data_IF_689633626211
#
_entry.id   IF_689633626211
#
_cell.length_a   1.000
_cell.length_b   1.000
_cell.length_c   1.000
_cell.angle_alpha   90.00
_cell.angle_beta   90.00
_cell.angle_gamma   90.00
#
_symmetry.space_group_name_H-M   'P 1'
#
loop_
_entity.id
_entity.type
_entity.pdbx_description
1 polymer ?
#
# COMPACT_ATOMS: atom_id res chain seq x y z
N UNK A 1 41.76 -15.26 17.67
CA UNK A 1 41.44 -14.73 16.00
C UNK A 1 40.74 -14.32 15.84
N UNK A 2 39.55 -14.97 15.00
CA UNK A 2 38.67 -14.77 14.35
C UNK A 2 37.25 -13.98 15.02
N UNK A 3 37.51 -13.39 16.11
CA UNK A 3 36.43 -12.60 16.86
C UNK A 3 36.63 -10.92 16.70
N UNK A 4 37.53 -10.97 15.71
CA UNK A 4 38.42 -9.55 15.69
C UNK A 4 38.00 -8.51 14.33
N UNK A 5 37.47 -9.22 13.58
CA UNK A 5 37.08 -8.86 11.99
C UNK A 5 35.78 -8.39 11.47
N UNK A 6 34.64 -8.53 12.75
CA UNK A 6 33.57 -8.36 12.16
C UNK A 6 32.99 -7.04 12.76
N UNK A 7 33.55 -5.95 12.84
CA UNK A 7 33.39 -4.64 13.37
C UNK A 7 33.36 -4.02 11.78
N UNK A 8 32.84 -4.38 10.89
CA UNK A 8 33.01 -3.63 9.71
C UNK A 8 32.18 -2.32 9.77
N UNK A 9 32.98 -1.18 9.96
CA UNK A 9 32.38 -0.09 9.77
C UNK A 9 30.96 0.37 8.79
N UNK A 10 29.95 0.58 9.56
CA UNK A 10 28.67 0.30 8.84
C UNK A 10 28.92 1.52 7.70
N UNK A 11 28.60 0.79 6.33
CA UNK A 11 27.98 1.89 5.17
C UNK A 11 27.71 2.87 5.27
N UNK A 12 27.45 4.34 5.62
CA UNK A 12 26.97 5.42 5.80
C UNK A 12 25.61 4.79 5.16
N UNK A 13 24.26 5.40 6.08
CA UNK A 13 23.32 5.31 5.37
C UNK A 13 23.13 6.60 3.98
N UNK A 14 22.41 5.91 2.89
CA UNK A 14 22.82 6.75 1.50
C UNK A 14 21.24 7.05 1.05
N UNK A 15 20.96 8.15 0.88
CA UNK A 15 19.56 8.58 0.26
C UNK A 15 19.49 10.17 0.57
N UNK A 16 18.22 11.18 0.55
CA UNK A 16 17.99 12.28 0.55
C UNK A 16 17.63 12.64 2.07
N UNK A 17 17.13 11.68 2.76
CA UNK A 17 16.91 11.31 3.61
C UNK A 17 17.95 10.90 5.26
N UNK A 18 19.42 10.72 4.72
CA UNK A 18 20.54 10.65 5.58
C UNK A 18 20.36 11.40 6.69
N UNK A 19 20.52 11.04 7.79
CA UNK A 19 20.77 11.72 9.42
C UNK A 19 19.24 12.08 10.02
N UNK A 20 18.10 12.30 9.19
CA UNK A 20 16.89 11.93 10.17
C UNK A 20 16.92 10.13 10.67
N UNK A 21 16.10 11.16 11.68
CA UNK A 21 15.81 9.28 12.46
C UNK A 21 14.45 9.36 12.95
N UNK A 22 13.64 7.90 12.54
CA UNK A 22 12.35 7.84 12.81
C UNK A 22 12.09 6.89 13.67
N UNK A 23 11.07 7.19 14.98
CA UNK A 23 11.06 6.11 15.58
C UNK A 23 9.47 5.09 15.03
N UNK A 24 9.51 4.19 14.65
CA UNK A 24 8.08 3.51 13.98
C UNK A 24 7.44 2.40 15.47
N UNK A 25 6.32 2.87 15.59
CA UNK A 25 5.66 2.30 16.71
C UNK A 25 5.09 1.07 15.79
N UNK A 26 5.52 0.13 16.68
CA UNK A 26 4.96 -1.40 15.84
C UNK A 26 3.55 -1.40 15.33
N UNK A 27 3.14 -1.30 14.11
CA UNK A 27 1.59 -1.79 13.50
C UNK A 27 1.77 -2.19 12.38
N UNK A 28 0.27 -2.50 11.79
CA UNK A 28 0.77 -3.01 10.84
C UNK A 28 -0.46 -2.47 9.46
N UNK A 29 -0.09 -2.40 7.87
CA UNK A 29 -0.73 -2.48 6.72
C UNK A 29 0.26 -0.44 6.36
N UNK A 30 -0.18 0.68 7.04
CA UNK A 30 -0.11 1.84 6.49
C UNK A 30 1.02 2.40 6.95
N UNK A 31 0.93 2.11 8.11
CA UNK A 31 2.53 2.57 8.92
C UNK A 31 3.81 2.21 8.69
N UNK A 32 3.79 0.53 8.42
CA UNK A 32 5.31 -0.16 8.07
C UNK A 32 5.38 0.62 6.65
N UNK A 33 4.84 0.49 5.97
CA UNK A 33 4.70 1.15 4.46
C UNK A 33 5.75 2.30 4.53
N UNK A 34 5.04 3.59 5.34
CA UNK A 34 5.40 4.67 5.32
C UNK A 34 7.40 4.54 5.83
N UNK A 35 7.31 4.04 6.99
CA UNK A 35 8.24 3.74 7.79
C UNK A 35 9.50 3.09 6.87
N UNK A 36 8.90 2.04 5.97
CA UNK A 36 9.61 1.46 4.85
C UNK A 36 10.03 2.23 3.82
N UNK A 37 9.07 3.21 3.27
CA UNK A 37 9.53 4.25 2.67
C UNK A 37 10.63 5.41 2.91
N UNK A 38 10.32 5.71 4.06
CA UNK A 38 11.64 6.70 4.95
C UNK A 38 12.60 6.15 4.71
N UNK A 39 12.65 5.15 5.51
CA UNK A 39 13.84 3.87 5.29
C UNK A 39 14.82 4.06 3.65
N UNK A 40 14.00 3.43 2.83
CA UNK A 40 14.23 3.76 1.43
C UNK A 40 15.20 4.88 1.17
N UNK A 41 14.69 5.67 1.72
CA UNK A 41 14.83 7.24 1.44
C UNK A 41 16.40 7.50 2.00
N UNK A 42 16.65 6.64 3.06
CA UNK A 42 18.03 6.92 3.69
C UNK A 42 17.47 7.33 5.23
N UNK A 43 16.61 7.49 5.45
CA UNK A 43 16.47 7.85 7.70
C UNK A 43 16.80 6.51 8.26
N UNK A 44 17.57 6.26 9.54
CA UNK A 44 17.72 6.08 9.80
C UNK A 44 16.58 5.38 11.10
N UNK A 45 15.61 4.14 10.75
CA UNK A 45 14.37 3.55 11.03
C UNK A 45 14.71 2.61 12.45
N UNK A 46 14.20 3.09 13.44
CA UNK A 46 13.74 2.29 14.48
C UNK A 46 12.66 1.69 14.70
N UNK A 47 12.11 0.74 14.77
CA UNK A 47 10.90 -0.05 14.59
C UNK A 47 11.09 -0.09 16.34
N UNK A 48 9.88 0.32 17.72
CA UNK A 48 9.54 -0.70 18.51
C UNK A 48 8.26 -1.72 18.31
N UNK A 49 9.37 -2.73 18.52
CA UNK A 49 7.81 -4.30 18.45
C UNK A 49 7.80 -4.23 19.60
N UNK A 50 6.41 -5.09 19.45
CA UNK A 50 5.90 -5.68 20.57
C UNK A 50 6.37 -7.17 21.36
N UNK A 51 6.87 -7.31 22.73
CA UNK A 51 6.88 -8.88 23.31
C UNK A 51 5.62 -9.52 22.42
N UNK A 52 5.91 -10.83 21.95
CA UNK A 52 5.27 -11.60 21.42
C UNK A 52 4.58 -11.48 20.21
N UNK A 53 5.05 -10.61 19.38
CA UNK A 53 5.12 -10.41 17.60
C UNK A 53 4.19 -9.44 17.19
N UNK A 54 4.39 -9.23 15.74
CA UNK A 54 3.23 -8.51 14.52
C UNK A 54 2.09 -9.30 14.29
N UNK A 55 1.23 -8.81 14.04
CA UNK A 55 -0.06 -9.74 13.36
C UNK A 55 -0.36 -10.10 11.83
N UNK A 56 0.37 -10.21 11.26
CA UNK A 56 -0.05 -10.47 9.18
C UNK A 56 0.69 -12.06 9.34
N UNK A 57 1.04 -12.72 10.21
CA UNK A 57 1.53 -13.82 9.77
C UNK A 57 2.30 -14.71 8.87
N UNK A 58 3.16 -12.72 8.39
CA UNK A 58 4.57 -13.55 7.20
C UNK A 58 5.77 -13.46 8.14
N UNK A 59 6.57 -14.49 7.75
CA UNK A 59 7.76 -14.58 8.47
C UNK A 59 8.53 -13.48 8.37
N UNK A 60 9.20 -12.88 9.39
CA UNK A 60 10.06 -11.71 9.76
C UNK A 60 11.16 -11.65 8.27
N UNK A 61 11.72 -12.77 7.45
CA UNK A 61 11.98 -12.71 6.49
C UNK A 61 11.63 -12.59 5.60
N UNK A 62 10.50 -12.36 5.00
CA UNK A 62 9.64 -12.16 4.29
C UNK A 62 8.66 -11.01 3.99
N UNK A 63 8.88 -10.49 5.06
CA UNK A 63 8.36 -9.08 5.50
C UNK A 63 8.75 -7.80 5.03
N UNK A 64 9.37 -7.86 3.45
CA UNK A 64 9.80 -6.49 3.37
C UNK A 64 9.94 -5.31 3.50
N UNK A 65 8.26 -4.75 4.07
CA UNK A 65 7.99 -3.43 4.97
C UNK A 65 8.78 -3.58 5.86
N UNK A 66 9.46 -4.45 6.69
CA UNK A 66 10.68 -4.19 7.67
C UNK A 66 12.21 -4.09 7.01
N UNK A 67 12.31 -3.88 5.81
CA UNK A 67 13.78 -3.39 5.11
C UNK A 67 14.30 -2.44 5.90
N UNK A 68 15.72 -2.79 5.17
CA UNK A 68 16.24 -1.01 6.16
C UNK A 68 16.47 -0.50 7.52
N UNK A 69 15.24 -1.36 7.87
CA UNK A 69 14.93 -0.65 9.54
C UNK A 69 16.36 -1.41 10.21
N UNK A 70 16.18 -1.06 11.52
CA UNK A 70 16.31 -1.41 12.91
C UNK A 70 15.35 -1.66 13.92
N UNK A 71 15.50 -2.91 14.70
CA UNK A 71 14.37 -3.50 15.73
C UNK A 71 14.76 -3.40 17.11
N UNK A 72 14.11 -2.62 17.83
CA UNK A 72 13.90 -3.46 19.22
C UNK A 72 13.08 -3.72 20.05
N UNK A 73 12.99 -4.35 20.78
CA UNK A 73 12.07 -5.15 21.74
C UNK A 73 11.24 -3.95 22.75
N UNK A 74 10.23 -3.85 23.12
CA UNK A 74 9.99 -3.29 24.58
C UNK A 74 8.40 -3.52 24.44
N UNK A 75 8.18 -3.41 25.24
CA UNK A 75 6.52 -3.20 26.37
C UNK A 75 6.52 -2.26 26.80
N UNK A 76 5.44 -1.25 25.96
CA UNK A 76 5.03 -0.03 26.40
C UNK A 76 3.80 0.20 27.58
N UNK A 77 3.40 -1.08 28.31
CA UNK A 77 2.76 -1.25 29.22
C UNK A 77 3.45 -1.00 30.20
N UNK A 78 5.29 -1.47 30.54
CA UNK A 78 5.78 -1.45 31.23
C UNK A 78 6.30 0.25 31.14
N UNK A 79 6.59 0.24 32.87
CA UNK A 79 7.23 1.70 32.73
C UNK A 79 8.75 2.10 32.57
N UNK A 80 9.71 0.77 32.04
CA UNK A 80 10.47 0.86 31.70
C UNK A 80 10.36 0.62 30.14
N UNK A 81 9.60 0.04 30.07
CA UNK A 81 9.62 0.32 28.51
C UNK A 81 8.68 1.57 27.95
N UNK A 82 8.06 1.84 28.67
CA UNK A 82 7.46 4.01 28.09
C UNK A 82 8.62 4.40 27.71
N UNK A 83 9.54 4.46 29.41
CA UNK A 83 10.31 5.47 29.54
C UNK A 83 11.70 5.30 28.06
N UNK A 84 11.76 3.80 27.46
CA UNK A 84 12.62 3.44 26.45
C UNK A 84 12.19 4.47 25.55
N UNK A 85 10.99 4.15 24.86
CA UNK A 85 10.32 4.76 23.94
C UNK A 85 10.60 5.59 24.49
N UNK A 86 10.03 6.62 25.44
CA UNK A 86 10.58 8.32 25.38
C UNK A 86 11.87 8.64 25.30
N UNK A 87 12.43 8.06 25.67
CA UNK A 87 13.90 8.44 25.33
C UNK A 87 14.85 7.74 23.86
N UNK A 88 14.27 7.24 23.04
CA UNK A 88 13.94 7.33 21.95
C UNK A 88 13.92 8.43 21.16
N UNK A 89 12.33 8.66 21.28
CA UNK A 89 11.75 9.99 20.84
C UNK A 89 12.86 11.48 21.42
N UNK A 90 13.09 11.32 22.17
CA UNK A 90 14.17 12.64 22.91
C UNK A 90 15.42 12.63 21.81
N UNK A 91 15.68 11.50 21.13
CA UNK A 91 16.50 11.43 19.96
C UNK A 91 16.03 11.35 18.62
N UNK A 92 14.43 11.45 18.37
CA UNK A 92 14.25 10.95 16.88
C UNK A 92 14.06 12.46 16.42
N UNK A 93 13.75 12.26 14.95
CA UNK A 93 12.99 13.85 14.39
C UNK A 93 11.56 13.47 13.73
N UNK A 94 10.86 12.06 14.30
CA UNK A 94 10.26 11.76 13.82
C UNK A 94 9.44 10.64 14.74
N UNK A 95 8.42 10.47 14.76
CA UNK A 95 7.64 9.31 15.59
C UNK A 95 6.39 8.86 14.59
N UNK A 96 6.18 7.44 14.18
CA UNK A 96 5.21 7.08 13.36
C UNK A 96 4.28 6.34 14.35
N UNK A 97 3.33 6.10 14.90
CA UNK A 97 2.12 5.44 14.92
C UNK A 97 0.98 5.28 14.50
N UNK A 98 0.50 4.17 14.39
CA UNK A 98 -1.00 3.92 13.69
C UNK A 98 -1.92 3.23 14.50
N UNK A 99 -1.91 3.44 16.20
CA UNK A 99 -3.08 2.82 16.75
C UNK A 99 -4.36 3.65 16.74
N UNK A 100 -5.51 2.71 17.25
CA UNK A 100 -6.67 3.82 17.63
C UNK A 100 -6.50 4.91 18.38
N UNK A 101 -7.04 6.20 17.95
CA UNK A 101 -7.60 7.02 18.84
C UNK A 101 -7.60 7.15 19.92
N UNK A 102 -6.28 7.72 20.77
CA UNK A 102 -6.53 7.55 22.17
C UNK A 102 -5.54 6.39 22.95
N UNK A 103 -5.08 5.38 22.33
CA UNK A 103 -4.34 4.16 22.41
C UNK A 103 -3.00 4.97 22.85
N UNK A 104 -2.35 5.56 22.21
CA UNK A 104 -0.87 6.13 22.74
C UNK A 104 -0.45 7.10 23.63
N UNK A 105 -2.22 8.08 24.12
CA UNK A 105 -2.12 8.54 25.18
C UNK A 105 -2.37 7.85 26.37
N UNK A 106 -3.13 6.56 26.07
CA UNK A 106 -3.21 5.80 27.60
C UNK A 106 -2.03 4.88 27.72
N UNK A 107 -0.92 4.84 27.01
CA UNK A 107 0.51 4.53 26.70
C UNK A 107 1.32 4.83 27.35
N UNK A 108 1.08 6.27 27.35
CA UNK A 108 1.60 7.44 27.31
C UNK A 108 3.02 7.79 26.79
N UNK A 109 2.88 7.40 25.67
CA UNK A 109 3.83 7.87 24.67
C UNK A 109 2.88 8.65 23.69
N UNK A 110 1.66 9.63 23.76
CA UNK A 110 1.07 10.40 23.11
C UNK A 110 1.54 11.88 22.60
N UNK A 111 0.99 12.18 22.02
CA UNK A 111 1.46 13.57 21.34
C UNK A 111 2.52 14.53 22.19
N UNK A 112 1.29 15.22 23.55
CA UNK A 112 1.79 15.73 24.78
C UNK A 112 2.69 15.25 25.14
N UNK A 113 2.93 14.29 25.68
CA UNK A 113 4.09 13.19 26.32
C UNK A 113 5.31 13.99 25.61
N UNK A 114 5.61 13.21 24.27
CA UNK A 114 6.10 13.37 23.10
C UNK A 114 7.17 14.84 23.21
N UNK A 115 6.16 15.66 22.85
CA UNK A 115 6.23 17.19 22.49
C UNK A 115 6.90 17.67 23.07
N UNK A 116 6.52 17.61 25.09
CA UNK A 116 7.20 18.03 25.94
C UNK A 116 8.18 17.85 26.32
N UNK A 117 8.70 16.51 25.94
CA UNK A 117 10.20 16.18 25.83
C UNK A 117 11.21 16.62 24.24
N UNK A 118 10.56 16.17 23.04
CA UNK A 118 10.93 17.24 22.50
C UNK A 118 10.37 17.74 21.15
N UNK A 119 10.20 19.25 21.71
CA UNK A 119 9.20 20.25 20.90
C UNK A 119 9.61 20.10 19.01
N UNK A 120 10.81 19.56 18.94
CA UNK A 120 10.89 19.91 17.24
C UNK A 120 10.47 18.24 16.99
N UNK A 121 10.13 17.41 17.55
CA UNK A 121 9.43 15.86 16.95
C UNK A 121 8.22 16.19 15.95
N UNK A 122 8.32 15.52 14.90
CA UNK A 122 7.20 15.35 13.97
C UNK A 122 6.71 13.93 14.11
N UNK A 123 5.41 14.29 15.37
CA UNK A 123 4.37 13.23 15.84
C UNK A 123 3.72 12.60 15.13
N UNK A 124 3.61 12.01 13.81
CA UNK A 124 2.55 11.26 12.56
C UNK A 124 2.02 10.11 12.99
N UNK A 125 0.76 10.28 12.90
CA UNK A 125 -0.77 9.45 13.11
C UNK A 125 -1.36 8.77 11.99
N UNK A 126 -1.35 7.70 11.75
CA UNK A 126 -2.06 6.75 10.49
C UNK A 126 -2.62 6.00 11.48
N UNK A 127 -3.79 6.64 10.61
CA UNK A 127 -5.69 5.95 10.92
C UNK A 127 -6.32 5.82 9.58
N UNK A 128 -7.37 5.17 9.96
CA UNK A 128 -8.34 4.67 9.08
C UNK A 128 -9.15 5.99 8.56
N UNK A 129 -9.83 6.10 9.83
CA UNK A 129 -11.04 7.62 10.20
C UNK A 129 -10.33 8.66 10.26
N UNK A 130 -8.97 9.01 10.99
CA UNK A 130 -8.66 9.82 11.65
C UNK A 130 -8.92 10.23 13.16
N UNK A 131 -8.12 11.23 13.74
CA UNK A 131 -8.50 11.46 15.35
C UNK A 131 -9.79 11.84 15.47
N UNK A 132 -10.37 12.56 14.74
CA UNK A 132 -12.09 12.70 14.81
C UNK A 132 -13.06 12.69 14.26
N UNK A 133 -14.18 13.18 14.62
CA UNK A 133 -15.44 12.49 13.77
C UNK A 133 -16.62 11.25 14.38
N UNK A 134 -17.32 10.59 14.03
CA UNK A 134 -18.29 10.13 14.64
C UNK A 134 -17.55 8.28 14.37
N UNK A 135 -16.69 8.03 13.25
CA UNK A 135 -15.89 6.71 13.28
C UNK A 135 -14.39 6.53 14.01
N UNK A 136 -14.27 7.46 14.31
CA UNK A 136 -12.15 7.60 15.01
C UNK A 136 -12.34 6.58 15.84
N UNK A 137 -13.00 5.75 16.80
CA UNK A 137 -13.11 4.99 17.77
C UNK A 137 -13.69 3.56 16.98
N UNK A 138 -13.96 4.03 15.77
CA UNK A 138 -14.42 2.45 15.18
C UNK A 138 -13.18 2.11 14.63
N UNK A 139 -13.04 0.34 14.81
CA UNK A 139 -12.23 -0.60 13.88
C UNK A 139 -12.55 -0.32 12.27
N UNK A 140 -11.77 -0.56 11.38
CA UNK A 140 -11.92 -0.69 10.22
C UNK A 140 -10.70 -1.48 9.43
N UNK A 141 -10.41 -1.67 8.50
CA UNK A 141 -9.85 -1.96 7.38
C UNK A 141 -9.60 -0.93 6.00
N UNK A 142 -8.66 -1.49 4.79
CA UNK A 142 -8.52 -0.44 3.57
C UNK A 142 -9.63 -0.38 2.97
N UNK A 143 -10.75 -1.48 2.47
CA UNK A 143 -11.79 -1.84 2.00
C UNK A 143 -13.05 -0.68 2.90
N UNK A 144 -12.90 -0.65 4.01
CA UNK A 144 -14.21 0.25 4.49
C UNK A 144 -14.20 1.46 4.70
N UNK A 145 -12.75 2.17 4.86
CA UNK A 145 -12.35 3.55 4.35
C UNK A 145 -12.84 3.90 2.85
N UNK A 146 -11.89 3.04 2.06
CA UNK A 146 -12.21 3.57 0.72
C UNK A 146 -13.66 3.26 -0.10
N UNK A 147 -14.41 2.63 0.61
CA UNK A 147 -16.46 2.28 0.29
C UNK A 147 -16.80 3.76 1.04
N UNK A 148 -16.64 4.71 2.08
CA UNK A 148 -17.16 5.89 2.16
C UNK A 148 -16.89 6.57 1.50
N UNK A 149 -15.35 7.00 0.87
CA UNK A 149 -15.06 8.03 -0.21
C UNK A 149 -15.81 8.35 -0.91
N UNK A 150 -16.61 6.96 -1.66
CA UNK A 150 -17.18 6.62 -2.87
C UNK A 150 -15.95 6.18 -3.74
N UNK A 151 -14.51 6.03 -3.06
CA UNK A 151 -13.82 5.71 -4.38
C UNK A 151 -13.63 4.12 -4.71
N UNK A 152 -14.19 3.44 -3.86
CA UNK A 152 -14.49 1.75 -4.24
C UNK A 152 -16.04 1.58 -4.98
N UNK A 153 -16.67 2.96 -5.27
CA UNK A 153 -17.92 2.55 -5.98
C UNK A 153 -17.38 2.69 -7.48
N UNK A 154 -16.33 3.16 -8.04
CA UNK A 154 -15.71 3.52 -9.09
C UNK A 154 -15.14 2.43 -9.70
N UNK A 155 -14.74 1.01 -8.97
CA UNK A 155 -13.78 0.18 -9.29
C UNK A 155 -14.68 -0.91 -9.98
N UNK A 156 -14.16 -1.39 -10.79
CA UNK A 156 -15.00 -2.76 -11.21
C UNK A 156 -16.21 -2.85 -11.96
N UNK A 157 -16.46 -3.68 -13.02
CA UNK A 157 -17.67 -3.76 -14.12
C UNK A 157 -18.59 -3.16 -13.71
N UNK A 158 -19.47 -2.90 -14.95
CA UNK A 158 -20.57 -2.12 -14.63
C UNK A 158 -22.07 -3.01 -13.92
N UNK A 159 -21.84 -4.35 -14.15
CA UNK A 159 -22.95 -5.68 -13.94
C UNK A 159 -21.72 -6.24 -12.26
N UNK A 160 -22.39 -6.70 -11.13
CA UNK A 160 -22.06 -7.23 -10.04
C UNK A 160 -21.77 -6.23 -8.60
N UNK A 161 -20.94 -6.65 -8.03
CA UNK A 161 -20.52 -5.68 -6.82
C UNK A 161 -18.98 -5.13 -7.55
N UNK A 162 -19.10 -3.70 -6.47
CA UNK A 162 -17.35 -3.11 -6.37
C UNK A 162 -16.63 -3.85 -6.37
N UNK A 163 -14.68 -3.86 -6.55
CA UNK A 163 -13.67 -4.93 -6.89
C UNK A 163 -12.78 -3.84 -5.98
N UNK A 164 -12.45 -4.24 -4.90
CA UNK A 164 -11.14 -3.47 -4.10
C UNK A 164 -9.90 -3.88 -5.10
N UNK A 165 -9.65 -3.15 -5.11
CA UNK A 165 -7.68 -3.24 -5.68
C UNK A 165 -6.65 -3.24 -5.11
N UNK A 166 -7.15 -4.12 -4.59
CA UNK A 166 -6.51 -4.87 -2.61
C UNK A 166 -6.32 -3.81 -2.00
N UNK A 167 -5.30 -3.47 -1.28
CA UNK A 167 -5.32 -2.63 -0.09
C UNK A 167 -3.91 -1.13 -0.82
N UNK A 168 -4.41 -1.03 -2.01
CA UNK A 168 -3.40 -0.19 -3.00
C UNK A 168 -3.86 1.01 -2.78
N UNK A 169 -5.27 1.05 -2.81
CA UNK A 169 -5.59 2.66 -3.18
C UNK A 169 -5.71 3.03 -1.37
N UNK A 170 -6.35 2.75 -0.54
CA UNK A 170 -6.42 3.00 0.88
C UNK A 170 -5.09 3.45 1.67
N UNK A 171 -4.67 1.95 2.00
CA UNK A 171 -3.83 1.51 2.80
C UNK A 171 -2.48 2.69 2.84
N UNK A 172 -1.85 2.12 1.06
CA UNK A 172 -0.71 2.82 0.72
C UNK A 172 -1.13 4.30 -0.19
N UNK A 173 -1.76 4.27 -0.64
CA UNK A 173 -1.75 5.77 -2.13
C UNK A 173 -2.22 6.57 -0.76
N UNK A 174 -3.99 6.28 -0.91
CA UNK A 174 -4.53 6.81 0.43
C UNK A 174 -3.99 7.24 1.64
N UNK A 175 -3.33 6.78 2.13
CA UNK A 175 -2.66 6.41 3.72
C UNK A 175 -1.06 6.59 4.02
N UNK A 176 -0.47 5.39 3.58
CA UNK A 176 1.22 5.66 3.40
C UNK A 176 1.96 7.24 2.83
N UNK A 177 1.56 7.06 1.49
CA UNK A 177 1.97 8.23 0.63
C UNK A 177 1.94 9.37 1.43
N UNK A 178 0.58 9.66 1.94
CA UNK A 178 0.01 10.91 2.74
C UNK A 178 0.88 11.45 3.91
N UNK A 179 0.97 10.47 4.53
CA UNK A 179 1.80 10.39 6.11
C UNK A 179 3.27 10.89 5.35
N UNK A 180 3.78 10.28 4.65
CA UNK A 180 5.49 10.46 4.08
C UNK A 180 5.02 12.39 3.58
N UNK A 181 3.91 12.15 2.84
CA UNK A 181 3.82 14.10 2.36
C UNK A 181 3.71 14.87 3.49
N UNK A 182 3.22 14.55 4.75
CA UNK A 182 2.41 15.28 5.92
C UNK A 182 4.25 14.88 6.48
N UNK A 183 5.01 14.38 7.17
CA UNK A 183 6.18 13.55 7.52
C UNK A 183 7.11 14.82 7.13
N UNK A 184 7.12 14.45 5.53
CA UNK A 184 8.52 15.53 4.90
C UNK A 184 7.97 17.13 4.67
N UNK A 185 6.49 17.06 5.17
CA UNK A 185 6.33 18.70 4.67
C UNK A 185 6.71 19.64 6.33
N UNK A 186 6.36 18.61 7.17
CA UNK A 186 6.63 18.54 8.93
C UNK A 186 8.41 19.03 9.39
N UNK A 187 8.41 17.91 9.11
CA UNK A 187 10.46 17.77 8.71
C UNK A 187 10.80 19.48 8.20
N UNK A 188 10.29 19.48 7.48
CA UNK A 188 10.70 20.93 6.34
C UNK A 188 10.90 21.94 7.06
N UNK A 189 9.48 21.87 7.47
CA UNK A 189 8.90 23.44 8.52
C UNK A 189 9.58 23.38 10.06
N UNK A 190 10.12 21.92 10.41
CA UNK A 190 10.57 22.25 11.86
C UNK A 190 12.12 22.10 11.49
N UNK A 191 12.85 21.91 10.16
CA UNK A 191 14.23 22.47 10.00
C UNK A 191 14.67 24.08 10.08
N UNK A 192 13.42 25.05 9.83
CA UNK A 192 13.59 26.70 9.46
C UNK A 192 13.57 27.11 10.49
N UNK A 193 13.71 28.50 10.74
CA UNK A 193 13.77 29.45 12.20
C UNK A 193 13.23 29.06 13.23
N UNK A 194 11.95 28.71 13.23
CA UNK A 194 11.39 28.56 14.06
C UNK A 194 11.22 27.12 14.84
N UNK A 195 11.58 26.23 14.35
CA UNK A 195 12.42 25.12 14.52
C UNK A 195 11.14 24.00 14.92
N UNK A 196 10.33 24.09 15.38
CA UNK A 196 8.79 23.51 16.20
C UNK A 196 8.58 22.45 15.19
N UNK A 197 8.12 21.13 15.90
CA UNK A 197 7.71 20.08 15.33
C UNK A 197 6.39 20.43 15.71
N UNK A 198 5.57 19.01 15.22
CA UNK A 198 4.02 19.43 14.84
C UNK A 198 3.29 17.70 14.78
N UNK A 199 2.08 17.94 15.39
CA UNK A 199 1.09 16.41 14.88
C UNK A 199 0.80 15.92 13.38
N UNK A 200 1.05 15.19 12.92
CA UNK A 200 0.67 15.20 11.39
C UNK A 200 -0.64 14.12 11.56
N UNK A 201 -1.65 13.84 11.39
CA UNK A 201 -3.16 13.46 11.49
C UNK A 201 -3.16 13.16 9.97
N UNK A 202 -3.03 11.76 9.73
CA UNK A 202 -2.87 11.34 8.22
C UNK A 202 -4.38 10.34 7.93
N UNK A 203 -5.52 10.46 8.05
CA UNK A 203 -6.83 9.80 7.69
C UNK A 203 -6.64 9.16 6.00
N UNK A 204 -6.49 7.72 6.52
CA UNK A 204 -7.04 6.99 5.08
C UNK A 204 -8.03 7.56 4.04
N UNK A 205 -9.21 7.84 4.72
CA UNK A 205 -10.36 8.12 4.19
C UNK A 205 -10.07 10.10 3.71
N UNK A 206 -9.22 11.08 4.60
CA UNK A 206 -8.63 11.56 3.81
C UNK A 206 -8.16 11.72 2.35
N UNK A 207 -7.17 11.50 2.86
CA UNK A 207 -6.17 10.67 1.06
C UNK A 207 -6.62 10.18 0.66
N UNK A 208 -7.52 9.06 0.84
CA UNK A 208 -8.30 8.54 -0.51
C UNK A 208 -9.68 9.46 -1.40
N UNK A 209 -10.27 10.53 -0.50
CA UNK A 209 -10.83 11.22 -1.10
C UNK A 209 -10.01 12.40 -2.10
N UNK A 210 -9.11 12.71 -1.63
CA UNK A 210 -8.51 13.93 -1.93
C UNK A 210 -7.81 12.95 -3.71
N UNK A 211 -7.36 11.96 -3.19
CA UNK A 211 -7.27 11.58 -4.74
C UNK A 211 -7.97 11.39 -5.61
N UNK A 212 -9.70 11.07 -5.46
CA UNK A 212 -10.66 11.51 -6.13
C UNK A 212 -10.78 12.58 -7.03
N UNK A 213 -9.85 13.63 -6.41
CA UNK A 213 -10.33 15.52 -6.58
C UNK A 213 -10.56 15.14 -8.43
N UNK A 214 -9.60 14.92 -9.31
CA UNK A 214 -10.16 14.90 -10.84
C UNK A 214 -11.31 14.59 -11.01
N UNK A 215 -11.76 13.36 -10.86
CA UNK A 215 -13.23 12.60 -10.87
C UNK A 215 -13.96 13.49 -10.38
N UNK A 216 -13.92 14.24 -8.84
CA UNK A 216 -14.92 14.97 -8.59
C UNK A 216 -15.13 16.66 -9.45
N UNK A 217 -14.25 16.75 -9.81
CA UNK A 217 -14.33 18.16 -11.25
C UNK A 217 -15.18 17.77 -12.21
N UNK A 218 -14.68 16.15 -13.14
CA UNK A 218 -15.20 15.72 -14.09
C UNK A 218 -16.75 15.77 -13.70
N UNK A 219 -16.90 15.29 -12.55
CA UNK A 219 -18.59 14.92 -12.25
C UNK A 219 -18.98 16.03 -12.58
N UNK A 220 -18.70 17.14 -11.19
CA UNK A 220 -19.13 18.59 -11.27
C UNK A 220 -19.32 19.04 -12.70
N UNK A 221 -18.38 18.88 -13.60
CA UNK A 221 -18.57 19.26 -15.06
C UNK A 221 -19.16 18.51 -15.95
N UNK A 222 -19.81 17.16 -15.60
CA UNK A 222 -21.05 16.68 -16.59
C UNK A 222 -20.18 15.63 -17.36
N UNK A 223 -18.39 15.38 -17.19
CA UNK A 223 -17.54 14.82 -17.98
C UNK A 223 -17.50 13.39 -17.37
N UNK A 224 -17.55 13.13 -16.11
CA UNK A 224 -17.94 11.97 -15.45
C UNK A 224 -19.67 11.30 -15.18
N UNK A 225 -19.61 9.99 -15.49
CA UNK A 225 -20.89 9.37 -14.81
C UNK A 225 -20.93 8.60 -13.64
N UNK A 226 -21.54 8.88 -12.54
CA UNK A 226 -21.45 8.22 -11.44
C UNK A 226 -22.10 6.67 -11.26
N UNK A 227 -21.49 6.39 -12.21
CA UNK A 227 -21.50 4.59 -12.70
C UNK A 227 -20.32 3.88 -13.18
N UNK A 228 -20.18 2.76 -12.47
CA UNK A 228 -18.91 1.71 -12.66
C UNK A 228 -18.94 1.69 -14.40
N UNK A 229 -17.59 1.73 -14.72
CA UNK A 229 -17.17 1.36 -16.40
C UNK A 229 -18.60 1.65 -17.34
N UNK A 230 -18.32 3.50 -17.07
CA UNK A 230 -19.62 4.41 -18.36
C UNK A 230 -18.54 6.28 -18.37
N UNK A 231 -17.21 5.26 -18.14
CA UNK A 231 -16.34 6.96 -18.49
C UNK A 231 -15.13 6.34 -19.16
N UNK A 232 -14.09 7.09 -19.17
CA UNK A 232 -12.96 7.29 -20.18
C UNK A 232 -12.31 6.24 -19.51
N UNK A 233 -11.88 6.69 -18.39
CA UNK A 233 -10.98 6.27 -17.73
C UNK A 233 -10.86 5.06 -16.83
N UNK A 234 -12.80 4.09 -16.40
CA UNK A 234 -13.06 3.04 -15.73
C UNK A 234 -13.13 1.69 -16.18
N UNK A 235 -12.94 1.39 -17.74
CA UNK A 235 -13.33 0.68 -18.39
C UNK A 235 -14.81 0.48 -19.30
N UNK A 236 -15.18 1.72 -19.64
CA UNK A 236 -16.72 2.00 -20.21
C UNK A 236 -15.78 2.46 -21.76
N UNK A 237 -14.76 2.65 -22.07
CA UNK A 237 -14.13 3.24 -22.91
C UNK A 237 -13.51 2.37 -24.13
N UNK A 238 -14.14 1.54 -25.13
CA UNK A 238 -13.30 0.44 -25.53
C UNK A 238 -11.73 0.87 -25.90
N UNK A 239 -11.03 1.74 -26.21
CA UNK A 239 -9.96 1.88 -26.08
C UNK A 239 -9.11 2.01 -25.02
N UNK A 240 -9.95 1.88 -24.03
CA UNK A 240 -9.40 2.19 -22.35
C UNK A 240 -9.76 1.40 -21.44
N UNK A 241 -9.10 -0.30 -21.36
CA UNK A 241 -9.21 -1.45 -20.90
C UNK A 241 -8.65 -3.06 -21.09
N UNK A 242 -9.50 -3.95 -20.43
CA UNK A 242 -8.51 -5.35 -20.84
C UNK A 242 -9.12 -6.16 -21.69
N UNK A 243 -8.53 -6.95 -22.61
CA UNK A 243 -8.95 -7.60 -23.60
C UNK A 243 -7.97 -9.17 -23.20
N UNK A 244 -8.84 -10.14 -23.55
CA UNK A 244 -8.75 -11.41 -23.11
C UNK A 244 -7.87 -11.72 -24.44
N UNK A 245 -6.99 -12.45 -23.98
CA UNK A 245 -6.31 -13.54 -25.34
C UNK A 245 -6.46 -14.78 -25.60
N UNK A 246 -6.14 -16.10 -26.79
CA UNK A 246 -6.65 -16.96 -27.10
C UNK A 246 -6.09 -17.65 -26.12
N UNK A 247 -4.75 -17.47 -24.91
CA UNK A 247 -4.35 -18.07 -24.10
C UNK A 247 -4.66 -18.11 -22.60
N UNK A 248 -5.89 -17.08 -22.66
CA UNK A 248 -6.57 -17.09 -21.28
C UNK A 248 -5.78 -15.80 -20.14
N UNK A 249 -4.00 -15.52 -21.28
CA UNK A 249 -4.07 -14.21 -20.81
C UNK A 249 -4.75 -12.51 -20.92
N UNK A 250 -4.42 -11.69 -20.87
CA UNK A 250 -4.76 -10.34 -21.03
C UNK A 250 -3.97 -9.10 -21.94
N UNK A 251 -4.24 -8.27 -22.64
CA UNK A 251 -3.72 -7.16 -22.74
C UNK A 251 -4.20 -6.08 -22.36
N UNK A 252 -3.62 -4.86 -22.15
CA UNK A 252 -4.11 -3.43 -21.91
C UNK A 252 -4.27 -2.61 -22.83
N UNK A 253 -4.98 -1.96 -23.05
CA UNK A 253 -5.47 -1.08 -24.02
C UNK A 253 -5.69 0.50 -23.26
N UNK A 254 -5.03 1.49 -23.67
CA UNK A 254 -5.18 2.83 -23.16
C UNK A 254 -4.42 4.08 -24.76
N UNK A 255 -5.06 3.53 -25.80
CA UNK A 255 -5.01 4.30 -26.74
C UNK A 255 -6.29 5.51 -26.89
N UNK A 256 -5.78 6.35 -25.96
CA UNK A 256 -7.00 7.67 -25.70
C UNK A 256 -6.91 8.91 -27.16
N UNK A 257 -5.61 9.05 -27.31
CA UNK A 257 -5.42 10.44 -28.41
C UNK A 257 -5.64 9.39 -29.43
N UNK A 258 -6.15 10.05 -30.74
CA UNK A 258 -6.89 9.98 -32.04
C UNK A 258 -5.30 9.08 -32.88
N UNK A 259 -4.07 9.51 -32.87
CA UNK A 259 -3.32 9.48 -33.28
C UNK A 259 -3.01 7.80 -32.74
N UNK A 260 -2.44 7.86 -31.12
CA UNK A 260 -2.19 6.26 -30.96
C UNK A 260 -3.63 5.09 -31.17
N UNK A 261 -4.88 5.56 -31.20
CA UNK A 261 -5.86 4.67 -31.49
C UNK A 261 -5.90 4.81 -33.13
N UNK A 262 -5.54 5.18 -34.14
CA UNK A 262 -5.04 4.86 -35.40
C UNK A 262 -4.16 4.02 -36.04
N UNK A 263 -3.40 3.76 -35.07
CA UNK A 263 -1.88 2.93 -34.68
C UNK A 263 -2.51 1.55 -34.12
N UNK A 264 -3.06 1.68 -33.38
CA UNK A 264 -3.61 0.41 -32.51
C UNK A 264 -4.74 -0.32 -33.48
N UNK A 265 -5.43 0.87 -33.97
CA UNK A 265 -6.55 0.03 -34.90
C UNK A 265 -5.38 -0.66 -36.19
N UNK A 266 -4.29 0.03 -36.67
CA UNK A 266 -3.75 -0.53 -37.60
C UNK A 266 -3.25 -1.96 -37.54
N UNK A 267 -2.67 -1.45 -36.70
CA UNK A 267 -1.78 -2.65 -35.93
C UNK A 267 -2.61 -4.48 -35.38
N UNK A 268 -4.00 -3.82 -35.02
CA UNK A 268 -4.60 -4.69 -34.41
C UNK A 268 -5.92 -5.40 -35.48
N UNK A 269 -5.61 -4.59 -37.16
CA UNK A 269 -5.96 -5.02 -38.41
C UNK A 269 -7.44 -4.60 -38.22
N UNK A 270 -7.82 -3.74 -37.71
CA UNK A 270 -9.76 -3.34 -37.95
C UNK A 270 -9.78 -2.23 -38.12
N UNK A 271 -8.61 -0.98 -38.57
CA UNK A 271 -8.81 0.15 -39.21
C UNK A 271 -9.31 0.49 -40.10
N UNK A 272 -10.13 -0.71 -41.32
CA UNK A 272 -11.07 -0.80 -41.83
C UNK A 272 -11.85 -1.63 -41.93
N UNK A 273 -12.62 -1.77 -40.49
CA UNK A 273 -13.91 -2.22 -39.68
C UNK A 273 -14.71 -1.75 -38.81
N UNK A 274 -13.83 -0.81 -38.24
CA UNK A 274 -13.80 -0.10 -36.49
C UNK A 274 -14.94 1.25 -37.12
N UNK A 275 -16.02 1.17 -36.38
CA UNK A 275 -17.08 2.43 -36.36
C UNK A 275 -16.28 3.53 -35.87
N UNK A 276 -16.59 4.57 -36.37
CA UNK A 276 -15.95 6.06 -35.67
C UNK A 276 -16.22 5.63 -34.14
N UNK A 277 -14.42 6.19 -33.05
CA UNK A 277 -14.51 6.16 -31.96
C UNK A 277 -15.43 6.79 -31.00
N UNK A 278 -15.41 8.16 -31.82
CA UNK A 278 -16.76 9.45 -31.27
C UNK A 278 -17.69 8.56 -31.45
N UNK A 279 -18.52 7.82 -31.98
CA UNK A 279 -19.61 7.20 -31.68
C UNK A 279 -19.84 6.14 -30.71
N UNK A 280 -20.08 6.94 -29.62
CA UNK A 280 -20.65 6.20 -27.81
C UNK A 280 -21.46 4.89 -28.37
N UNK A 281 -22.50 5.32 -29.13
CA UNK A 281 -23.19 4.24 -29.17
C UNK A 281 -23.06 2.98 -30.02
N UNK A 282 -22.47 3.12 -30.94
CA UNK A 282 -21.31 1.60 -31.58
C UNK A 282 -20.35 1.19 -30.61
N UNK A 283 -20.04 1.89 -29.53
CA UNK A 283 -18.95 1.41 -28.30
C UNK A 283 -18.60 -0.30 -27.88
N UNK A 284 -20.31 -0.80 -28.20
CA UNK A 284 -20.63 -2.20 -28.09
C UNK A 284 -19.80 -2.87 -29.18
N UNK A 285 -20.34 -2.14 -30.48
CA UNK A 285 -19.56 -3.33 -31.27
C UNK A 285 -18.54 -3.24 -31.37
N UNK A 286 -17.44 -1.69 -31.00
CA UNK A 286 -16.39 -1.45 -31.39
C UNK A 286 -15.18 -2.66 -30.24
N UNK A 287 -15.90 -2.77 -29.41
CA UNK A 287 -15.28 -3.51 -27.98
C UNK A 287 -15.64 -4.81 -28.47
N UNK A 288 -16.72 -5.41 -28.92
CA UNK A 288 -17.03 -6.72 -29.14
C UNK A 288 -16.11 -7.14 -30.44
N UNK A 289 -15.67 -5.94 -31.20
CA UNK A 289 -14.53 -6.27 -32.43
C UNK A 289 -13.23 -6.19 -31.90
N UNK A 290 -12.83 -5.30 -31.09
CA UNK A 290 -11.52 -5.57 -30.53
C UNK A 290 -11.11 -6.51 -29.89
N UNK A 291 -11.92 -7.34 -29.16
CA UNK A 291 -11.89 -8.77 -28.04
C UNK A 291 -11.77 -10.09 -28.87
N UNK A 292 -12.64 -9.86 -30.51
CA UNK A 292 -12.47 -10.89 -30.95
C UNK A 292 -11.16 -10.72 -32.01
N UNK A 293 -10.71 -10.02 -31.82
CA UNK A 293 -9.13 -9.85 -32.25
C UNK A 293 -8.29 -10.23 -31.85
N UNK A 294 -8.33 -9.53 -29.85
CA UNK A 294 -7.15 -10.06 -29.19
C UNK A 294 -7.50 -11.74 -28.99
N UNK A 295 -8.26 -11.73 -28.94
CA UNK A 295 -8.83 -13.91 -28.63
C UNK A 295 -8.08 -14.44 -30.21
N UNK A 296 -7.62 -14.01 -31.43
CA UNK A 296 -7.21 -14.84 -32.09
C UNK A 296 -5.86 -15.00 -32.32
N UNK A 297 -4.71 -14.58 -31.26
CA UNK A 297 -3.44 -14.86 -31.16
C UNK A 297 -3.45 -14.72 -29.27
N UNK A 298 -2.06 -15.39 -29.07
CA UNK A 298 -1.45 -15.31 -27.57
C UNK A 298 -1.17 -13.93 -27.08
N UNK A 299 -1.39 -13.75 -25.68
CA UNK A 299 -0.51 -12.54 -25.23
C UNK A 299 0.65 -12.16 -25.90
N UNK A 300 1.51 -13.17 -26.03
CA UNK A 300 3.22 -13.30 -26.08
C UNK A 300 3.16 -12.30 -27.82
N UNK A 301 2.57 -12.75 -29.02
CA UNK A 301 2.22 -12.77 -30.28
C UNK A 301 1.84 -11.20 -30.16
N UNK A 302 0.99 -10.82 -29.44
CA UNK A 302 0.17 -9.63 -29.70
C UNK A 302 1.23 -8.33 -28.61
N UNK A 303 2.30 -8.89 -27.61
CA UNK A 303 3.09 -8.13 -27.40
C UNK A 303 3.92 -8.22 -28.35
N UNK A 304 4.68 -8.92 -28.85
CA UNK A 304 5.51 -8.81 -30.42
C UNK A 304 5.06 -7.64 -31.40
N UNK A 305 3.72 -7.68 -31.97
CA UNK A 305 2.79 -6.91 -33.08
C UNK A 305 3.25 -5.20 -32.08
N UNK A 306 2.62 -5.14 -30.62
CA UNK A 306 2.47 -3.57 -30.53
C UNK A 306 4.40 -3.13 -30.45
N UNK A 307 5.04 -4.26 -30.10
CA UNK A 307 6.28 -4.01 -29.20
C UNK A 307 7.15 -2.35 -29.92
N UNK A 308 7.59 -1.63 -29.98
CA UNK A 308 8.47 -0.32 -29.96
C UNK A 308 7.25 0.68 -30.63
N UNK A 309 5.87 0.39 -30.55
CA UNK A 309 4.38 1.23 -31.27
C UNK A 309 4.16 2.71 -30.25
N UNK A 310 3.77 3.62 -30.78
CA UNK A 310 2.96 4.19 -30.11
C UNK A 310 1.18 3.79 -29.87
N UNK A 311 0.85 2.85 -30.02
CA UNK A 311 -0.33 2.30 -29.81
C UNK A 311 -1.41 1.91 -28.29
N UNK A 312 0.11 2.17 -27.68
CA UNK A 312 -0.52 1.94 -26.00
C UNK A 312 -1.06 0.78 -25.64
N UNK A 313 -0.29 -0.32 -26.04
CA UNK A 313 -1.19 -1.45 -25.94
C UNK A 313 0.15 -2.40 -25.07
N UNK A 314 0.00 -2.84 -23.67
CA UNK A 314 0.81 -3.97 -22.98
C UNK A 314 0.42 -5.16 -22.56
N UNK A 315 1.22 -6.03 -22.37
CA UNK A 315 0.72 -7.57 -21.77
C UNK A 315 -0.04 -7.24 -20.65
N UNK A 316 -0.55 -7.32 -19.77
CA UNK A 316 -1.03 -7.44 -18.71
C UNK A 316 0.02 -8.67 -17.64
N UNK A 317 0.80 -8.63 -16.74
CA UNK A 317 1.56 -9.19 -16.37
C UNK A 317 1.45 -9.72 -14.65
N UNK A 318 1.47 -10.99 -14.42
CA UNK A 318 1.65 -11.01 -12.77
C UNK A 318 2.49 -10.42 -12.12
N UNK A 319 2.68 -10.64 -10.45
CA UNK A 319 3.64 -10.44 -9.79
C UNK A 319 4.89 -11.31 -9.71
N UNK A 320 4.91 -12.11 -10.34
CA UNK A 320 5.96 -13.12 -10.80
C UNK A 320 6.54 -13.15 -12.07
N UNK A 321 5.99 -12.83 -13.20
CA UNK A 321 6.04 -12.53 -14.71
C UNK A 321 6.92 -10.99 -14.53
N UNK A 322 6.61 -9.67 -13.64
CA UNK A 322 6.91 -8.26 -13.69
C UNK A 322 8.26 -7.86 -13.95
N UNK A 323 8.67 -8.63 -12.61
CA UNK A 323 10.53 -8.73 -12.41
C UNK A 323 11.21 -8.79 -13.76
N UNK A 324 11.04 -10.52 -14.41
CA UNK A 324 11.44 -10.55 -15.81
C UNK A 324 11.19 -9.65 -17.01
N UNK A 325 10.10 -8.52 -16.98
CA UNK A 325 9.97 -7.87 -18.15
C UNK A 325 11.23 -7.37 -18.60
N UNK A 326 11.55 -6.77 -19.49
CA UNK A 326 12.90 -6.43 -20.05
C UNK A 326 13.13 -4.74 -19.80
N UNK A 327 11.97 -4.34 -19.74
CA UNK A 327 11.98 -2.51 -19.31
C UNK A 327 12.03 -2.40 -17.81
N UNK A 328 11.44 -3.30 -17.07
CA UNK A 328 11.68 -2.92 -15.52
C UNK A 328 12.54 -3.66 -15.40
N UNK A 329 13.58 -4.39 -15.79
CA UNK A 329 14.73 -5.37 -15.63
C UNK A 329 15.57 -4.38 -15.54
N UNK A 330 15.54 -3.66 -17.01
CA UNK A 330 16.96 -2.77 -17.48
C UNK A 330 16.67 -1.24 -16.57
N UNK A 331 15.82 -1.40 -16.11
CA UNK A 331 15.10 0.13 -14.75
C UNK A 331 15.83 -0.27 -13.53
N UNK A 332 16.17 -1.49 -12.89
CA UNK A 332 16.02 -2.73 -11.89
C UNK A 332 14.96 -1.60 -11.12
N UNK A 333 14.10 -1.87 -11.79
CA UNK A 333 12.80 -1.54 -10.55
C UNK A 333 11.98 -2.73 -9.43
N UNK A 334 12.72 -4.19 -9.83
CA UNK A 334 13.07 -5.36 -8.62
C UNK A 334 14.17 -5.15 -8.51
N UNK A 335 14.89 -5.53 -7.46
CA UNK A 335 16.15 -6.06 -7.19
C UNK A 335 15.87 -7.48 -6.12
N UNK A 336 16.72 -7.92 -6.50
CA UNK A 336 17.34 -9.09 -5.13
C UNK A 336 18.25 -8.56 -4.24
N UNK A 337 17.59 -8.94 -3.02
CA UNK A 337 18.21 -8.44 -2.00
C UNK A 337 17.73 -9.53 -0.81
N UNK A 338 18.81 -10.77 -0.24
CA UNK A 338 18.80 -11.87 1.25
C UNK A 338 17.89 -12.93 0.28
N UNK A 339 17.95 -13.50 -1.25
CA UNK A 339 17.54 -14.40 -2.08
C UNK A 339 15.80 -13.84 -1.91
N UNK A 340 15.53 -12.60 -1.89
CA UNK A 340 14.14 -12.05 -2.48
C UNK A 340 14.17 -11.11 -3.56
N UNK A 341 13.15 -11.40 -4.61
CA UNK A 341 12.88 -10.24 -5.33
C UNK A 341 11.72 -9.15 -4.97
N UNK A 342 11.95 -7.99 -5.01
CA UNK A 342 11.25 -6.86 -4.34
C UNK A 342 11.27 -5.50 -5.29
N UNK A 343 10.65 -4.63 -5.23
CA UNK A 343 10.64 -3.53 -5.50
C UNK A 343 11.79 -2.66 -5.09
N UNK A 344 12.45 -2.34 -5.89
CA UNK A 344 13.13 -1.22 -5.85
C UNK A 344 12.94 0.47 -5.02
N UNK A 345 13.72 0.64 -3.94
CA UNK A 345 13.41 2.36 -3.46
C UNK A 345 12.55 3.46 -4.70
N UNK A 346 12.13 4.35 -4.41
CA UNK A 346 11.49 5.12 -5.09
C UNK A 346 10.68 6.51 -4.90
N UNK A 347 11.02 7.37 -5.17
CA UNK A 347 11.49 7.61 -6.60
C UNK A 347 13.13 7.70 -6.61
N UNK A 348 13.72 7.50 -7.84
CA UNK A 348 15.02 8.22 -7.89
C UNK A 348 15.36 9.41 -7.82
N UNK A 349 16.96 9.15 -7.46
CA UNK A 349 17.92 10.73 -7.23
C UNK A 349 18.91 10.33 -7.72
N UNK A 350 18.97 11.74 -8.70
CA UNK A 350 20.35 11.72 -9.25
C UNK A 350 21.19 12.03 -8.49
N UNK A 351 21.62 12.52 -7.26
CA UNK A 351 22.69 13.07 -6.61
C UNK A 351 22.77 12.02 -5.63
N UNK A 352 21.46 11.58 -4.78
CA UNK A 352 21.74 10.83 -3.34
C UNK A 352 20.77 9.57 -4.18
N UNK A 353 21.64 8.37 -4.49
CA UNK A 353 20.58 7.47 -5.04
C UNK A 353 20.14 7.00 -4.00
N UNK A 354 19.21 6.09 -3.65
CA UNK A 354 18.47 5.13 -2.42
C UNK A 354 18.50 3.53 -3.05
N UNK A 355 18.78 2.85 -2.13
CA UNK A 355 18.94 1.33 -2.29
C UNK A 355 18.48 0.67 -1.29
N UNK A 356 18.02 -0.62 -1.18
CA UNK A 356 17.89 -1.79 0.08
C UNK A 356 19.45 -1.94 0.16
N UNK A 357 19.85 -1.93 1.51
CA UNK A 357 21.30 -2.20 1.90
C UNK A 357 20.88 -3.09 3.22
N UNK A 358 19.83 -3.40 3.92
CA UNK A 358 19.71 -4.60 4.81
C UNK A 358 18.55 -4.60 4.63
N UNK A 359 18.20 -6.19 4.85
CA UNK A 359 17.27 -7.35 5.11
C UNK A 359 15.61 -6.72 6.09
N UNK A 360 14.62 -7.73 6.03
CA UNK A 360 14.02 -7.26 7.55
C UNK A 360 14.42 -7.38 7.97
N UNK A 361 14.23 -6.16 9.31
CA UNK A 361 14.51 -6.43 10.21
C UNK A 361 13.59 -7.47 11.09
N UNK A 362 14.72 -7.87 12.13
CA UNK A 362 14.08 -9.49 13.41
C UNK A 362 13.86 -8.41 14.04
N UNK A 363 12.53 -8.44 14.73
CA UNK A 363 12.02 -8.50 16.28
C UNK A 363 13.40 -7.83 17.23
N UNK A 364 13.97 -7.28 18.25
CA UNK A 364 14.90 -7.10 19.22
C UNK A 364 16.00 -7.19 18.62
N UNK A 365 16.45 -7.48 17.31
CA UNK A 365 17.65 -8.07 17.21
C UNK A 365 18.83 -6.59 17.00
N UNK A 366 18.79 -5.67 17.07
CA UNK A 366 19.26 -4.39 16.85
C UNK A 366 19.50 -3.46 17.96
N UNK A 367 18.62 -4.04 18.93
CA UNK A 367 18.63 -3.54 20.92
C UNK A 367 20.03 -2.82 21.47
N UNK A 368 21.39 -3.20 21.31
CA UNK A 368 22.60 -3.36 21.06
C UNK A 368 23.08 -2.14 20.66
N UNK A 369 22.38 -2.48 19.48
CA UNK A 369 23.06 -1.09 18.32
C UNK A 369 22.36 0.24 18.29
N UNK A 370 21.12 0.49 19.13
CA UNK A 370 20.25 1.56 18.85
C UNK A 370 21.09 2.15 20.20
N UNK A 371 20.72 1.40 21.13
CA UNK A 371 21.07 1.84 22.70
C UNK A 371 22.75 2.40 22.56
N UNK A 372 23.46 2.24 21.52
CA UNK A 372 24.99 2.48 21.18
C UNK A 372 25.16 3.86 20.22
N UNK A 373 24.01 3.96 19.22
CA UNK A 373 24.22 4.69 18.08
C UNK A 373 23.49 5.78 18.36
N UNK A 374 22.51 6.05 18.69
CA UNK A 374 21.41 7.10 19.49
C UNK A 374 21.59 7.47 20.89
N UNK A 375 22.55 6.76 21.90
CA UNK A 375 22.55 7.16 23.19
C UNK A 375 21.90 6.67 24.15
N UNK A 376 20.99 6.05 23.57
CA UNK A 376 19.71 5.43 24.71
C UNK A 376 20.09 3.93 25.50
N UNK A 377 20.82 4.24 26.35
CA UNK A 377 21.45 3.12 27.48
C UNK A 377 20.33 2.49 28.21
N UNK A 378 19.06 3.09 28.44
CA UNK A 378 17.87 2.39 28.87
C UNK A 378 17.57 1.32 28.13
N UNK A 379 17.95 1.13 26.87
CA UNK A 379 17.50 -0.12 25.92
C UNK A 379 17.88 -1.14 26.08
N UNK A 380 19.43 -0.66 26.83
CA UNK A 380 20.02 -2.36 27.36
C UNK A 380 19.38 -2.47 28.68
N UNK A 381 18.98 -4.13 29.39
CA UNK A 381 18.30 -4.06 30.54
C UNK A 381 19.90 -4.07 31.34
N UNK A 382 20.27 -3.38 32.40
CA UNK A 382 21.07 -2.87 33.46
C UNK A 382 21.66 -4.42 33.69
N UNK A 383 22.83 -4.59 33.89
CA UNK A 383 23.15 -6.10 34.69
C UNK A 383 23.19 -6.78 35.99
N UNK A 384 21.93 -5.37 36.53
CA UNK A 384 21.05 -6.23 37.57
C UNK A 384 19.93 -6.74 37.05
N UNK A 385 19.16 -6.62 35.99
CA UNK A 385 17.44 -7.37 35.81
C UNK A 385 18.07 -8.45 34.55
N UNK A 386 19.19 -8.56 34.36
CA UNK A 386 19.84 -9.99 33.44
C UNK A 386 20.09 -11.14 34.29
N UNK A 387 20.51 -10.55 35.95
CA UNK A 387 20.58 -12.02 36.92
C UNK A 387 19.14 -12.08 37.38
N UNK A 388 18.49 -11.25 36.85
CA UNK A 388 17.15 -11.62 37.65
C UNK A 388 16.12 -12.46 36.48
N UNK A 389 16.28 -12.82 35.83
CA UNK A 389 15.93 -13.25 34.55
C UNK A 389 16.46 -14.36 34.50
N UNK A 390 17.76 -14.48 34.55
CA UNK A 390 18.53 -15.69 34.67
C UNK A 390 18.14 -16.94 36.16
N UNK A 391 17.53 -16.43 37.10
CA UNK A 391 16.83 -16.65 38.17
C UNK A 391 15.63 -17.09 38.02
N UNK A 392 14.90 -16.47 37.19
CA UNK A 392 13.44 -16.82 36.76
C UNK A 392 13.40 -18.10 35.80
N UNK A 393 14.44 -18.05 34.73
CA UNK A 393 14.56 -18.99 34.09
C UNK A 393 14.95 -20.50 34.34
N UNK A 394 15.46 -20.27 36.01
CA UNK A 394 15.96 -21.68 36.24
C UNK A 394 15.39 -22.26 37.09
N UNK A 395 14.14 -20.81 37.72
CA UNK A 395 13.40 -21.65 38.80
C UNK A 395 11.97 -22.79 37.82
N UNK A 396 12.24 -22.51 36.77
CA UNK A 396 10.59 -23.24 35.61
C UNK A 396 11.47 -24.20 35.26
N UNK A 397 12.72 -24.74 35.08
CA UNK A 397 12.79 -25.85 34.57
C UNK A 397 12.97 -27.21 35.28
N UNK A 398 12.61 -26.94 36.57
CA UNK A 398 12.37 -28.37 38.02
C UNK A 398 10.65 -28.44 37.81
N UNK A 399 10.10 -29.07 36.84
CA UNK A 399 9.00 -29.09 36.83
C UNK A 399 8.63 -29.87 35.88
N UNK A 400 8.18 -31.29 36.31
CA UNK A 400 7.80 -31.98 35.75
C UNK A 400 8.10 -33.35 34.39
N UNK A 401 9.06 -34.42 33.96
CA UNK A 401 8.87 -35.50 33.48
C UNK A 401 8.26 -36.45 33.86
N UNK A 402 7.15 -37.17 32.77
CA UNK A 402 7.18 -38.54 32.46
C UNK A 402 6.30 -38.51 31.44
N UNK A 403 6.47 -39.76 30.56
CA UNK A 403 6.31 -39.87 29.16
C UNK A 403 5.61 -40.93 29.25
N UNK A 404 4.74 -41.20 27.88
CA UNK A 404 3.69 -41.92 27.58
C UNK A 404 3.86 -42.26 25.81
N UNK A 405 4.48 -43.58 25.94
CA UNK A 405 4.44 -44.14 24.30
C UNK A 405 3.16 -44.47 23.95
N UNK A 406 2.89 -44.21 22.44
CA UNK A 406 1.61 -44.91 21.73
C UNK A 406 1.78 -44.86 20.53
N UNK A 407 1.95 -45.63 19.29
CA UNK A 407 2.44 -45.83 18.29
C UNK A 407 0.24 -46.56 17.71
N UNK A 408 0.16 -45.53 16.85
CA UNK A 408 -0.39 -46.66 15.55
C UNK A 408 -0.56 -46.33 14.20
N UNK A 409 -0.75 -47.01 13.65
CA UNK A 409 -0.62 -47.48 12.07
C UNK A 409 -1.65 -46.47 10.97
N UNK A 410 -0.98 -46.21 9.90
CA UNK A 410 -1.93 -45.82 8.23
C UNK A 410 -2.83 -46.87 8.12
N UNK A 411 -4.17 -46.28 7.62
CA UNK A 411 -4.96 -47.28 6.58
C UNK A 411 -5.43 -46.28 5.91
N UNK A 412 -5.88 -45.88 4.75
CA UNK A 412 -6.99 -44.87 4.36
C UNK A 412 -8.08 -45.76 3.64
N UNK A 413 -9.11 -45.01 3.25
CA UNK A 413 -10.04 -45.02 1.84
C UNK A 413 -11.28 -44.31 2.08
N UNK A 414 -11.50 -43.43 1.03
CA UNK A 414 -12.78 -42.68 0.52
C UNK A 414 -13.44 -43.77 0.14
N UNK A 415 -14.62 -43.49 -0.42
CA UNK A 415 -15.25 -42.18 -0.91
C UNK A 415 -16.85 -41.82 -0.14
N UNK A 416 -17.50 -40.91 -0.52
CA UNK A 416 -18.90 -40.85 -0.58
C UNK A 416 -19.75 -39.26 -0.54
N UNK A 417 -20.31 -39.17 -1.77
CA UNK A 417 -20.46 -37.70 -1.70
C UNK A 417 -22.13 -37.79 -1.04
N UNK A 418 -22.18 -36.43 -0.58
CA UNK A 418 -23.67 -35.87 -0.52
C UNK A 418 -24.27 -34.86 -1.30
N UNK A 419 -25.56 -34.44 -1.36
CA UNK A 419 -26.24 -33.41 -2.21
C UNK A 419 -26.47 -32.70 -1.41
N UNK A 420 -27.29 -31.60 -1.82
CA UNK A 420 -28.35 -30.65 -1.33
C UNK A 420 -28.58 -29.92 -0.22
N UNK A 421 -28.84 -28.10 0.01
CA UNK A 421 -30.08 -28.02 0.89
C UNK A 421 -30.11 -26.36 0.42
N UNK A 422 -31.40 -26.59 -0.31
CA UNK A 422 -31.83 -25.15 -1.44
C UNK A 422 -33.01 -25.89 -0.54
N UNK A 423 -34.06 -25.02 0.04
CA UNK A 423 -35.18 -23.81 0.28
C UNK A 423 -35.42 -23.45 1.48
N UNK A 424 -35.82 -22.73 1.66
CA UNK A 424 -36.66 -21.90 1.57
C UNK A 424 -38.01 -20.96 2.40
N UNK A 425 -37.27 -19.55 2.27
CA UNK A 425 -38.51 -18.97 3.04
C UNK A 425 -38.61 -17.76 2.34
N UNK A 426 -39.72 -17.77 1.81
CA UNK A 426 -40.97 -16.92 0.98
C UNK A 426 -41.58 -15.90 1.87
N UNK A 427 -41.73 -14.83 1.48
CA UNK A 427 -42.24 -13.69 2.24
C UNK A 427 -42.59 -12.16 1.84
N UNK A 428 -43.17 -12.20 0.44
CA UNK A 428 -43.33 -10.55 -0.07
C UNK A 428 -44.26 -10.18 0.78
N UNK A 429 -44.69 -8.80 0.81
CA UNK A 429 -45.59 -8.02 0.36
C UNK A 429 -45.55 -6.61 -0.62
N UNK A 430 -45.93 -6.93 -1.91
CA UNK A 430 -45.95 -5.55 -2.51
C UNK A 430 -46.60 -4.59 -1.87
N UNK A 431 -45.98 -2.91 -2.49
CA UNK A 431 -46.67 -1.95 -2.01
C UNK A 431 -46.13 -0.77 -3.30
N UNK A 432 -46.64 -0.36 -4.26
CA UNK A 432 -45.96 0.44 -5.17
C UNK A 432 -46.09 1.78 -4.98
N UNK A 433 -44.29 2.47 -5.79
CA UNK A 433 -43.81 3.45 -5.19
C UNK A 433 -44.47 4.56 -6.56
N UNK A 434 -44.80 5.95 -6.30
CA UNK A 434 -45.03 6.94 -6.77
C UNK A 434 -43.98 7.12 -8.18
N UNK A 435 -44.65 7.24 -9.37
CA UNK A 435 -43.87 8.12 -10.38
C UNK A 435 -43.22 9.08 -10.20
N UNK A 436 -42.02 10.15 -10.35
CA UNK A 436 -42.01 11.68 -10.90
C UNK A 436 -41.42 11.49 -12.01
N UNK A 437 -42.38 12.62 -12.99
CA UNK A 437 -42.12 13.06 -14.25
C UNK A 437 -40.81 14.02 -14.03
N UNK A 438 -40.05 13.56 -14.35
CA UNK A 438 -38.76 15.32 -15.17
C UNK A 438 -38.97 15.10 -16.56
N UNK A 439 -38.68 17.01 -17.00
CA UNK A 439 -39.36 17.34 -18.00
C UNK A 439 -37.68 17.66 -19.07
N UNK A 440 -37.71 17.27 -20.49
CA UNK A 440 -36.61 16.89 -21.08
C UNK A 440 -36.09 18.24 -20.99
N UNK A 441 -34.40 18.45 -21.18
CA UNK A 441 -34.15 19.06 -21.69
C UNK A 441 -32.93 18.96 -22.67
N UNK A 442 -32.75 19.70 -23.86
CA UNK A 442 -32.46 19.59 -25.12
C UNK A 442 -31.11 19.72 -24.41
N UNK A 443 -29.64 19.09 -25.51
CA UNK A 443 -28.44 19.32 -25.36
C UNK A 443 -27.65 20.41 -25.93
N UNK A 444 -26.96 21.54 -25.71
CA UNK A 444 -26.32 22.58 -26.25
C UNK A 444 -25.26 21.58 -27.06
N UNK A 445 -25.00 21.54 -28.10
CA UNK A 445 -23.39 21.44 -29.02
C UNK A 445 -22.52 22.39 -28.56
N UNK A 446 -21.27 22.22 -28.00
CA UNK A 446 -19.90 23.07 -28.07
C UNK A 446 -18.67 22.78 -28.70
N UNK A 447 -19.17 22.60 -30.11
CA UNK A 447 -17.40 22.37 -30.82
C UNK A 447 -17.84 22.42 -32.44
N UNK A 448 -17.50 23.75 -32.81
CA UNK A 448 -17.30 24.07 -33.79
C UNK A 448 -15.88 25.44 -33.52
N UNK A 449 -15.00 24.97 -33.96
CA UNK A 449 -14.08 25.70 -33.68
C UNK A 449 -12.36 25.32 -34.26
N UNK A 450 -12.96 26.29 -35.99
CA UNK A 450 -11.65 25.88 -37.14
C UNK A 450 -11.22 26.83 -37.79
N UNK A 451 -10.48 28.21 -37.14
CA UNK A 451 -9.95 28.50 -37.86
C UNK A 451 -9.71 29.32 -39.59
N UNK A 452 -8.83 30.11 -40.28
CA UNK A 452 -8.00 31.25 -39.62
C UNK A 452 -7.75 32.19 -40.89
N UNK A 453 -7.52 32.94 -40.60
CA UNK A 453 -6.70 34.68 -41.36
C UNK A 453 -7.22 35.37 -41.55
N UNK A 454 -6.34 36.77 -40.76
CA UNK A 454 -5.44 37.74 -41.51
C UNK A 454 -4.28 38.56 -40.17
#
# INVERSE_FOLDING_TARGET
MAAAREAAEREPVRGPLSGVRVVELAGIGPGPFAAMTLADLGADVVRVDRPGGGSLAIPAQYDVTNRNKRSVLLDLKDEEGREAALALTDRADVLIEGFRPGVAERLGVGPDDCLARNPRLVYARMTGWGQEGPLAERAGHDIGYIAVTGALGMTGPAEGPPVAPANLLGDYAGGSLYLVIGVLSALHHARGPRGEGQVVDAAIVDGTSHLTAMIQGMLAAGAWQDRRAANLLDGGCPFYGTYATSDGGFMAVGALEPRFYARFAELLGIADEAPPREDVAAWGELRALIAARFASRTRAEWAEVFQGSDACVAPVLSLTEAPAHPHLAARGTYLEHGGLTQPAPAPRFSVTPTGVYAGPARPGAHTAEVARDWNVPSLTPSAASAASDASAASAASDGDARPASGTREVLGETPGALHDASEALSGTPDGPAPTVETPASEPADPFEGEHPTS
#
